data_IF_188636824180
#
_entry.id   IF_188636824180
#
_cell.length_a   1.000
_cell.length_b   1.000
_cell.length_c   1.000
_cell.angle_alpha   90.00
_cell.angle_beta   90.00
_cell.angle_gamma   90.00
#
_symmetry.space_group_name_H-M   'P 1'
#
loop_
_entity.id
_entity.type
_entity.pdbx_description
1 polymer ?
#
# COMPACT_ATOMS: atom_id res chain seq x y z
N UNK A 1 -5.05 12.68 46.27
CA UNK A 1 -5.24 12.34 44.90
C UNK A 1 -6.28 12.05 44.40
N UNK A 2 -7.31 12.27 43.58
CA UNK A 2 -8.28 11.89 43.17
C UNK A 2 -8.24 10.60 42.53
N UNK A 3 -9.17 9.67 42.89
CA UNK A 3 -8.82 8.30 42.31
C UNK A 3 -8.96 8.39 40.39
N UNK A 4 -9.52 9.52 39.96
CA UNK A 4 -9.33 9.74 38.36
C UNK A 4 -7.88 10.13 37.77
N UNK A 5 -7.24 10.04 38.73
CA UNK A 5 -5.19 10.39 38.06
C UNK A 5 -4.75 9.28 38.20
N UNK A 6 -5.44 8.10 39.56
CA UNK A 6 -4.82 6.78 39.20
C UNK A 6 -4.96 6.22 38.11
N UNK A 7 -6.76 5.93 37.95
CA UNK A 7 -7.44 5.14 36.59
C UNK A 7 -6.88 5.76 35.59
N UNK A 8 -6.62 7.02 35.24
CA UNK A 8 -6.11 7.65 33.73
C UNK A 8 -4.67 7.06 34.02
N UNK A 9 -3.62 7.20 34.62
CA UNK A 9 -2.43 7.00 34.76
C UNK A 9 -2.31 5.43 34.36
N UNK A 10 -3.26 4.31 34.92
CA UNK A 10 -3.14 2.89 34.80
C UNK A 10 -3.14 2.50 33.68
N UNK A 11 -4.35 3.32 32.66
CA UNK A 11 -4.74 3.02 31.54
C UNK A 11 -3.73 2.99 30.95
N UNK A 12 -3.27 4.27 30.44
CA UNK A 12 -1.81 4.65 29.89
C UNK A 12 -0.91 3.74 30.20
N UNK A 13 -0.85 2.99 31.21
CA UNK A 13 0.35 1.67 31.50
C UNK A 13 -0.19 0.56 30.45
N UNK A 14 -1.08 0.64 30.98
CA UNK A 14 -1.78 -0.89 30.47
C UNK A 14 -1.52 -1.47 28.96
N UNK A 15 -2.24 -0.04 28.29
CA UNK A 15 -2.25 -0.34 27.00
C UNK A 15 -1.09 -0.69 26.02
N UNK A 16 0.12 -0.04 26.49
CA UNK A 16 1.56 0.12 25.93
C UNK A 16 2.48 -0.81 26.25
N UNK A 17 2.30 -1.94 27.11
CA UNK A 17 3.36 -3.30 27.07
C UNK A 17 3.11 -4.63 26.94
N UNK A 18 3.19 -5.27 25.56
CA UNK A 18 3.25 -6.72 25.08
C UNK A 18 3.55 -7.38 23.92
N UNK A 19 4.66 -6.78 23.20
CA UNK A 19 5.66 -7.73 22.55
C UNK A 19 7.21 -7.45 22.97
N UNK A 20 8.15 -7.75 23.27
CA UNK A 20 9.43 -8.11 22.99
C UNK A 20 10.71 -7.32 22.29
N UNK A 21 11.59 -7.22 23.71
CA UNK A 21 12.91 -6.89 23.74
C UNK A 21 13.12 -6.05 23.00
N UNK A 22 13.99 -4.62 23.54
CA UNK A 22 15.15 -3.80 22.58
C UNK A 22 16.38 -4.56 22.88
N UNK A 23 16.85 -4.82 21.96
CA UNK A 23 18.72 -5.22 21.87
C UNK A 23 18.86 -5.32 20.53
N UNK A 24 19.79 -4.76 19.78
CA UNK A 24 20.08 -4.82 18.23
C UNK A 24 19.20 -3.87 17.51
N UNK A 25 19.64 -2.86 16.13
CA UNK A 25 19.24 -1.75 15.75
C UNK A 25 18.06 -2.52 14.75
N UNK A 26 16.20 -2.82 15.03
CA UNK A 26 15.48 -2.93 14.00
C UNK A 26 14.68 -1.95 13.93
N UNK A 27 15.02 -1.50 12.74
CA UNK A 27 13.99 -0.79 11.81
C UNK A 27 12.63 -1.45 11.79
N UNK A 28 11.45 -0.81 12.80
CA UNK A 28 10.30 -1.56 13.11
C UNK A 28 9.38 -1.18 11.96
N UNK A 29 9.57 -1.73 10.81
CA UNK A 29 8.51 -2.54 9.95
C UNK A 29 7.22 -3.03 10.79
N UNK A 30 6.37 -1.93 11.14
CA UNK A 30 5.07 -2.40 11.86
C UNK A 30 4.20 -2.48 10.94
N UNK A 31 4.23 -4.19 10.53
CA UNK A 31 3.45 -5.06 9.32
C UNK A 31 1.85 -4.49 10.45
N UNK A 32 1.40 -2.78 9.83
CA UNK A 32 0.07 -2.53 9.32
C UNK A 32 -0.23 -3.80 8.37
N UNK A 33 -1.56 -4.41 8.81
CA UNK A 33 -1.87 -5.15 7.57
C UNK A 33 -2.11 -4.65 6.14
N UNK A 34 -0.96 -4.53 5.63
CA UNK A 34 -1.29 -4.02 3.96
C UNK A 34 -2.39 -4.73 3.22
N UNK A 35 -3.87 -3.98 3.27
CA UNK A 35 -4.91 -3.73 1.94
C UNK A 35 -4.11 -2.96 1.44
N UNK A 36 -3.26 -3.89 -0.03
CA UNK A 36 -2.88 -3.70 -0.81
C UNK A 36 -4.06 -3.17 -1.63
N UNK A 37 -4.47 -2.01 -1.24
CA UNK A 37 -5.12 -0.80 -2.28
C UNK A 37 -4.65 -0.74 -3.62
N UNK A 38 -5.20 -0.82 -4.39
CA UNK A 38 -4.72 -0.25 -5.68
C UNK A 38 -4.12 1.38 -5.03
N UNK A 39 -3.34 1.33 -6.12
CA UNK A 39 -2.97 3.07 -5.88
C UNK A 39 -3.67 3.67 -6.10
N UNK A 40 -3.51 5.08 -5.78
CA UNK A 40 -4.34 6.36 -6.38
C UNK A 40 -3.88 6.83 -7.25
N UNK A 41 -4.29 6.72 -8.33
CA UNK A 41 -3.84 7.01 -9.86
C UNK A 41 -4.34 8.64 -10.21
N UNK A 42 -3.76 9.10 -11.13
CA UNK A 42 -3.49 10.55 -11.08
C UNK A 42 -5.17 10.58 -11.93
N UNK A 43 -5.93 11.68 -12.10
CA UNK A 43 -7.20 11.28 -12.74
C UNK A 43 -6.83 11.74 -14.12
N UNK A 44 -5.88 11.96 -15.23
CA UNK A 44 -5.89 11.53 -16.45
C UNK A 44 -5.54 10.17 -16.69
N UNK A 45 -5.20 9.11 -15.89
CA UNK A 45 -4.73 7.79 -16.06
C UNK A 45 -6.61 7.29 -16.51
N UNK A 46 -7.54 7.56 -16.60
CA UNK A 46 -9.23 7.27 -16.54
C UNK A 46 -9.24 6.97 -18.32
N UNK A 47 -8.47 7.77 -18.73
CA UNK A 47 -8.95 8.23 -20.38
C UNK A 47 -8.80 6.99 -21.14
N UNK A 48 -8.58 5.42 -20.88
CA UNK A 48 -8.38 4.57 -22.49
C UNK A 48 -9.03 3.82 -22.09
N UNK A 49 -9.33 2.49 -22.13
CA UNK A 49 -10.25 0.94 -21.92
C UNK A 49 -10.58 1.18 -20.09
N UNK A 50 -9.50 1.48 -19.33
CA UNK A 50 -9.92 1.29 -17.77
C UNK A 50 -9.73 -0.09 -17.80
N UNK A 51 -8.60 -0.81 -18.35
CA UNK A 51 -8.38 -1.84 -17.20
C UNK A 51 -7.09 -1.76 -17.10
N UNK A 52 -6.71 -2.16 -15.74
CA UNK A 52 -5.82 -2.43 -14.27
C UNK A 52 -5.17 -4.21 -14.37
N UNK A 53 -3.97 -3.11 -14.09
CA UNK A 53 -3.00 -4.92 -13.62
C UNK A 53 -2.46 -4.60 -13.34
N UNK A 54 -2.02 -5.61 -11.76
CA UNK A 54 -0.84 -5.55 -11.32
C UNK A 54 0.12 -6.59 -11.72
N UNK A 55 1.53 -6.09 -11.99
CA UNK A 55 2.74 -6.44 -12.36
C UNK A 55 3.85 -6.59 -11.78
N UNK A 56 3.96 -5.72 -10.06
CA UNK A 56 4.51 -6.08 -8.90
C UNK A 56 5.21 -7.68 -9.08
N UNK A 57 6.20 -8.03 -8.66
CA UNK A 57 7.29 -9.18 -8.66
C UNK A 57 7.35 -9.72 -9.99
N UNK A 58 6.96 -8.55 -11.13
CA UNK A 58 7.40 -9.19 -12.76
C UNK A 58 8.76 -8.23 -12.82
N UNK A 59 10.25 -9.10 -13.71
CA UNK A 59 11.25 -8.50 -14.25
C UNK A 59 10.80 -7.77 -15.98
N UNK A 60 9.70 -7.88 -15.77
CA UNK A 60 9.13 -7.14 -17.28
C UNK A 60 7.78 -7.18 -17.85
N UNK A 61 7.67 -6.50 -18.28
CA UNK A 61 6.20 -6.19 -18.43
C UNK A 61 5.33 -5.84 -20.20
N UNK A 62 4.95 -6.27 -21.01
CA UNK A 62 4.69 -6.34 -22.42
C UNK A 62 2.98 -5.63 -21.64
N UNK A 63 3.24 -3.75 -22.71
CA UNK A 63 1.96 -3.17 -23.12
C UNK A 63 1.48 -3.30 -24.70
N UNK A 64 0.64 -3.69 -25.01
CA UNK A 64 -0.29 -3.78 -26.41
C UNK A 64 -0.56 -2.32 -26.47
N UNK A 65 -0.06 -1.86 -28.00
CA UNK A 65 0.16 -0.39 -28.56
C UNK A 65 -1.22 -0.55 -29.48
N UNK A 66 -2.66 0.10 -29.66
CA UNK A 66 -3.81 -0.32 -30.29
C UNK A 66 -4.57 -1.12 -30.03
N UNK A 67 -5.00 -1.11 -29.08
CA UNK A 67 -5.94 -1.52 -28.00
C UNK A 67 -7.26 -1.23 -28.52
N UNK A 68 -8.42 -1.64 -28.29
CA UNK A 68 -9.80 -1.17 -27.91
C UNK A 68 -10.54 -0.81 -29.53
N UNK A 69 -12.03 -0.67 -29.64
CA UNK A 69 -12.59 -0.52 -30.41
C UNK A 69 -12.05 0.51 -31.81
N UNK A 70 -11.09 1.65 -31.02
CA UNK A 70 -10.88 2.53 -32.39
C UNK A 70 -9.58 2.24 -32.28
N UNK A 71 -8.36 1.33 -32.15
CA UNK A 71 -7.16 0.93 -32.12
C UNK A 71 -5.79 2.24 -31.68
N UNK A 72 -6.88 2.81 -30.73
CA UNK A 72 -6.32 3.99 -30.02
C UNK A 72 -5.85 4.46 -28.47
N UNK A 73 -5.81 3.01 -28.52
CA UNK A 73 -5.80 2.03 -26.89
C UNK A 73 -4.65 1.45 -26.50
N UNK A 74 -4.36 2.37 -24.71
CA UNK A 74 -2.43 0.79 -24.68
C UNK A 74 -3.60 -0.25 -23.93
N UNK A 75 -3.49 -1.54 -23.63
CA UNK A 75 -3.62 -2.31 -22.91
C UNK A 75 -2.48 -3.57 -21.79
N UNK A 76 -2.32 -2.83 -20.45
CA UNK A 76 -3.58 -2.49 -19.67
C UNK A 76 -3.17 -0.72 -19.82
N UNK A 77 -4.53 -0.20 -18.84
CA UNK A 77 -4.54 1.48 -19.24
C UNK A 77 -3.69 1.90 -17.78
N UNK A 78 -3.75 1.14 -16.72
CA UNK A 78 -3.13 1.29 -15.20
C UNK A 78 -2.41 0.39 -14.63
N UNK A 79 -1.11 0.41 -15.04
CA UNK A 79 -0.28 -0.54 -14.68
C UNK A 79 0.77 -0.52 -13.69
N UNK A 80 0.73 -1.48 -12.56
CA UNK A 80 1.36 -1.32 -11.21
C UNK A 80 2.31 -2.12 -11.73
N UNK A 81 4.07 -1.59 -11.47
CA UNK A 81 5.31 -2.72 -11.22
C UNK A 81 6.33 -1.51 -10.10
N UNK A 82 6.65 -2.50 -10.11
CA UNK A 82 7.90 -2.12 -8.70
C UNK A 82 9.19 -1.43 -9.13
N UNK A 83 10.13 -0.91 -8.78
CA UNK A 83 10.79 0.20 -9.17
C UNK A 83 12.11 -1.19 -9.61
N UNK A 84 12.51 -0.98 -10.63
CA UNK A 84 13.54 -1.61 -11.64
C UNK A 84 12.79 -2.72 -12.36
N UNK A 85 11.73 -3.02 -12.55
CA UNK A 85 11.00 -3.95 -13.31
C UNK A 85 11.17 -3.12 -14.82
#
# INVERSE_FOLDING_TARGET
>A
MSTDDVSRRAFIRTAGGATAAAGATAVTSGTAAAQEAEPAWPSGAEGNVGSYQDARGQDSVTVSVGAGDQGLAFDPTLLWVDTGT
#
